data_IF_829365801545
#
_entry.id   IF_829365801545
#
_cell.length_a   1.000
_cell.length_b   1.000
_cell.length_c   1.000
_cell.angle_alpha   90.00
_cell.angle_beta   90.00
_cell.angle_gamma   90.00
#
_symmetry.space_group_name_H-M   'P 1'
#
loop_
_entity.id
_entity.type
_entity.pdbx_description
1 polymer ?
#
# COMPACT_ATOMS: atom_id res chain seq x y z
N UNK A 1 10.58 -3.94 -6.22
CA UNK A 1 8.98 -5.21 -6.62
C UNK A 1 8.63 -5.41 -4.85
N UNK A 2 9.44 -6.26 -3.88
CA UNK A 2 9.43 -6.37 -2.46
C UNK A 2 8.14 -5.87 -2.04
N UNK A 3 7.79 -4.15 -2.11
CA UNK A 3 6.68 -3.42 -1.70
C UNK A 3 4.95 -3.64 -2.27
N UNK A 4 5.57 -4.59 -3.75
CA UNK A 4 4.37 -4.20 -4.41
C UNK A 4 3.17 -6.03 -3.70
N UNK A 5 4.26 -6.84 -3.15
CA UNK A 5 4.10 -7.78 -2.70
C UNK A 5 3.87 -8.03 -1.00
N UNK A 6 4.54 -7.18 -0.42
CA UNK A 6 4.21 -6.77 0.61
C UNK A 6 2.68 -6.51 1.14
N UNK A 7 2.16 -5.60 0.06
CA UNK A 7 0.68 -4.85 -0.51
C UNK A 7 -0.13 -5.94 -0.47
N UNK A 8 -0.02 -6.86 -0.93
CA UNK A 8 -0.93 -8.00 -1.59
C UNK A 8 -1.53 -7.53 -3.01
N UNK A 9 -0.63 -6.93 -3.51
CA UNK A 9 -0.93 -6.86 -5.42
C UNK A 9 0.15 -8.14 -6.27
N UNK A 10 0.38 -9.10 -5.75
CA UNK A 10 1.27 -10.44 -6.23
C UNK A 10 0.29 -10.52 -7.48
N UNK A 11 -1.06 -10.54 -7.74
CA UNK A 11 -1.76 -10.69 -9.28
C UNK A 11 -2.00 -9.54 -10.31
N UNK A 12 -1.36 -8.52 -9.39
CA UNK A 12 -1.10 -7.30 -10.32
C UNK A 12 0.06 -7.61 -11.44
N UNK A 13 -0.34 -7.33 -12.90
CA UNK A 13 1.21 -7.19 -13.70
C UNK A 13 1.17 -5.87 -13.88
N UNK A 14 2.95 -5.49 -13.85
CA UNK A 14 2.88 -4.39 -14.33
C UNK A 14 2.79 -3.51 -15.62
N UNK A 15 1.91 -3.94 -16.55
CA UNK A 15 1.67 -3.82 -17.86
C UNK A 15 -0.45 -3.25 -17.62
N UNK A 16 -0.40 -3.94 -16.66
CA UNK A 16 -2.23 -3.88 -16.25
C UNK A 16 -2.67 -1.85 -16.02
N UNK A 17 -3.26 -1.09 -16.76
CA UNK A 17 -3.52 -0.06 -16.98
C UNK A 17 -4.07 0.61 -15.81
N UNK A 18 -3.49 2.08 -15.28
CA UNK A 18 -4.02 2.37 -14.02
C UNK A 18 -5.80 3.09 -14.01
N UNK A 19 -6.16 3.06 -15.20
CA UNK A 19 -7.74 3.33 -15.26
C UNK A 19 -8.44 1.81 -14.70
N UNK A 20 -8.17 0.57 -14.98
CA UNK A 20 -8.69 -0.42 -14.12
C UNK A 20 -8.36 -1.08 -13.00
N UNK A 21 -7.59 0.04 -12.15
CA UNK A 21 -7.58 -0.52 -10.59
C UNK A 21 -8.44 -0.11 -9.98
N UNK A 22 -9.45 -0.97 -9.26
CA UNK A 22 -10.16 -0.50 -8.36
C UNK A 22 -9.56 0.62 -6.99
N UNK A 23 -10.40 1.14 -6.53
CA UNK A 23 -9.90 2.69 -5.54
C UNK A 23 -8.73 1.76 -4.08
N UNK A 24 -9.16 0.07 -3.93
CA UNK A 24 -8.06 -0.10 -2.65
C UNK A 24 -7.27 -0.61 -3.36
N UNK A 25 -6.92 -0.77 -4.95
CA UNK A 25 -5.86 -0.91 -5.52
C UNK A 25 -4.64 -0.17 -5.61
N UNK A 26 -5.55 1.04 -6.03
CA UNK A 26 -4.83 2.24 -5.92
C UNK A 26 -3.91 2.85 -4.75
N UNK A 27 -4.72 2.65 -3.77
CA UNK A 27 -4.58 3.12 -2.32
C UNK A 27 -3.03 2.13 -2.08
N UNK A 28 -2.97 0.89 -2.42
CA UNK A 28 -1.80 -0.08 -1.68
C UNK A 28 -0.70 0.54 -3.00
N UNK A 29 -0.73 0.55 -3.81
CA UNK A 29 -0.03 1.38 -5.26
C UNK A 29 1.00 2.59 -3.72
N UNK A 30 -0.02 3.22 -3.65
CA UNK A 30 0.50 4.65 -2.58
C UNK A 30 1.01 4.09 -1.53
N UNK A 31 0.48 3.38 -1.24
CA UNK A 31 1.57 2.81 0.51
C UNK A 31 2.88 1.96 -0.17
N UNK A 32 2.92 1.13 -1.28
CA UNK A 32 3.79 0.57 -1.64
C UNK A 32 5.27 1.30 -2.11
N UNK A 33 5.08 2.73 -2.63
CA UNK A 33 5.63 3.85 -2.93
C UNK A 33 6.37 4.77 -1.67
N UNK A 34 5.15 4.91 -0.52
CA UNK A 34 5.45 5.23 -0.05
C UNK A 34 6.73 4.26 0.94
N UNK A 35 6.45 3.11 1.44
CA UNK A 35 7.46 2.38 1.72
C UNK A 35 8.76 2.12 1.41
N UNK A 36 8.65 2.26 -0.36
CA UNK A 36 9.91 1.96 -1.03
C UNK A 36 11.03 3.91 -1.39
N UNK A 37 10.12 4.40 -1.13
CA UNK A 37 10.53 5.91 -1.19
C UNK A 37 11.60 5.87 0.00
N UNK A 38 11.86 5.01 1.21
CA UNK A 38 12.83 5.50 2.13
C UNK A 38 13.01 6.87 2.42
N UNK A 39 11.69 7.50 2.83
CA UNK A 39 11.57 8.65 3.49
C UNK A 39 11.69 8.64 4.65
N UNK A 40 13.06 8.97 5.66
CA UNK A 40 13.10 9.06 6.96
C UNK A 40 12.78 10.54 7.38
N UNK A 41 12.15 10.39 8.89
CA UNK A 41 11.54 11.99 9.33
C UNK A 41 10.64 12.06 8.35
N UNK A 42 9.70 11.09 7.83
CA UNK A 42 8.64 11.74 7.24
C UNK A 42 6.94 11.43 7.96
N UNK A 43 6.02 12.71 7.98
CA UNK A 43 4.64 12.45 8.99
C UNK A 43 3.62 11.91 7.10
N UNK A 44 2.96 10.81 7.57
CA UNK A 44 2.04 10.14 6.74
C UNK A 44 1.01 9.92 6.90
N UNK A 45 -0.13 10.98 6.70
CA UNK A 45 -1.50 10.99 7.09
C UNK A 45 -2.15 10.70 6.30
N UNK A 46 -3.19 9.85 6.97
CA UNK A 46 -4.20 8.84 6.17
C UNK A 46 -5.44 9.31 6.57
N UNK A 47 -6.38 9.43 5.54
CA UNK A 47 -7.77 9.62 5.78
C UNK A 47 -8.79 8.44 5.22
N UNK A 48 -9.32 8.10 6.06
CA UNK A 48 -10.04 6.79 5.90
C UNK A 48 -9.31 5.41 5.22
N UNK A 49 -7.85 5.02 6.06
CA UNK A 49 -7.02 4.12 4.81
C UNK A 49 -7.56 2.68 4.42
N UNK A 50 -9.03 2.26 5.49
CA UNK A 50 -9.93 0.97 4.83
C UNK A 50 -10.69 1.06 4.53
N UNK A 51 -11.38 2.39 3.80
CA UNK A 51 -12.63 2.67 2.86
C UNK A 51 -12.12 1.71 1.71
N UNK A 52 -13.13 0.64 1.40
CA UNK A 52 -13.26 0.50 -0.21
C UNK A 52 -11.80 -0.92 0.05
N UNK A 53 -10.89 -1.47 0.99
CA UNK A 53 -10.49 -2.41 0.98
C UNK A 53 -11.53 -4.08 1.78
N UNK A 54 -11.07 -4.94 0.66
CA UNK A 54 -11.63 -6.43 1.52
C UNK A 54 -11.30 -6.42 2.85
N UNK A 55 -12.37 -7.38 3.56
CA UNK A 55 -11.72 -7.23 5.34
C UNK A 55 -10.45 -8.07 5.24
N UNK A 56 -10.29 -8.82 4.41
CA UNK A 56 -9.47 -9.65 4.44
C UNK A 56 -7.60 -9.16 3.97
N UNK A 57 -7.71 -7.95 3.43
CA UNK A 57 -6.61 -7.27 3.40
C UNK A 57 -6.21 -6.24 4.30
N UNK A 58 -7.55 -5.73 5.18
CA UNK A 58 -7.23 -4.92 6.22
C UNK A 58 -5.84 -5.19 7.33
N UNK A 59 -5.80 -6.38 7.25
CA UNK A 59 -4.89 -6.56 8.70
C UNK A 59 -3.35 -6.85 8.01
N UNK A 60 -2.78 -7.05 6.42
CA UNK A 60 -2.17 -6.40 5.76
C UNK A 60 -2.00 -5.22 5.72
N UNK A 61 -3.04 -4.16 5.57
CA UNK A 61 -2.75 -2.57 5.45
C UNK A 61 -2.01 -2.39 7.10
N UNK A 62 -2.51 -2.73 8.60
CA UNK A 62 -2.23 -2.76 9.33
C UNK A 62 -0.21 -3.39 9.60
N UNK A 63 -0.20 -4.22 8.88
CA UNK A 63 1.08 -4.33 9.11
C UNK A 63 2.32 -3.72 7.84
N UNK A 64 1.91 -3.13 6.98
CA UNK A 64 2.40 -2.08 6.46
C UNK A 64 2.48 -0.56 7.39
N UNK A 65 1.77 -0.60 7.87
CA UNK A 65 1.76 1.34 9.10
C UNK A 65 2.42 0.72 9.69
N UNK A 66 2.61 -0.73 10.35
CA UNK A 66 3.33 -1.16 11.06
C UNK A 66 5.10 -0.10 10.58
N UNK A 67 5.23 -1.26 9.89
CA UNK A 67 6.59 -1.46 8.49
C UNK A 67 7.23 0.35 8.34
N UNK A 68 6.35 0.78 8.05
CA UNK A 68 6.18 2.49 8.08
C UNK A 68 6.72 2.71 9.39
N UNK A 69 5.91 2.90 10.49
CA UNK A 69 6.97 3.35 11.79
C UNK A 69 8.31 3.24 11.86
N UNK A 70 8.11 1.27 12.03
CA UNK A 70 9.42 0.75 12.08
C UNK A 70 10.86 1.39 11.36
N UNK A 71 10.61 1.88 10.03
CA UNK A 71 11.59 2.05 8.92
C UNK A 71 11.90 3.79 9.22
N UNK A 72 11.25 4.39 9.55
CA UNK A 72 10.76 5.82 9.99
C UNK A 72 11.94 6.59 10.83
#
# INVERSE_FOLDING_TARGET
>A
LKYLLDVGLDYLTLDRRANTLSGGEFQRINLATALGSSLTGSLYVLDEPTVGLHSRDTHRLIHILESLRDSG
#
